data_IF_411707214530
#
_entry.id   IF_411707214530
#
_cell.length_a   1.000
_cell.length_b   1.000
_cell.length_c   1.000
_cell.angle_alpha   90.00
_cell.angle_beta   90.00
_cell.angle_gamma   90.00
#
_symmetry.space_group_name_H-M   'P 1'
#
loop_
_entity.id
_entity.type
_entity.pdbx_description
1 polymer ?
#
# COMPACT_ATOMS: atom_id res chain seq x y z
N UNK A 1 -8.96 3.21 -8.69
CA UNK A 1 -8.54 4.33 -9.22
C UNK A 1 -9.53 4.99 -10.24
N UNK A 2 -9.45 4.69 -11.63
CA UNK A 2 -10.09 4.64 -12.67
C UNK A 2 -11.33 4.95 -12.51
N UNK A 3 -12.24 4.32 -11.97
CA UNK A 3 -13.69 4.51 -12.32
C UNK A 3 -14.06 5.49 -11.11
N UNK A 4 -13.20 5.48 -10.17
CA UNK A 4 -13.56 6.79 -9.36
C UNK A 4 -13.13 8.33 -9.34
N UNK A 5 -12.22 7.93 -10.45
CA UNK A 5 -11.90 9.40 -11.02
C UNK A 5 -12.54 9.89 -12.25
N UNK A 6 -13.39 8.98 -13.10
CA UNK A 6 -14.43 8.93 -14.38
C UNK A 6 -15.61 9.67 -13.53
N UNK A 7 -16.27 9.05 -12.27
CA UNK A 7 -17.35 9.20 -11.59
C UNK A 7 -17.07 10.31 -11.06
N UNK A 8 -16.07 11.03 -10.38
CA UNK A 8 -16.12 12.36 -9.41
C UNK A 8 -15.15 13.21 -10.08
N UNK A 9 -14.32 12.80 -11.73
CA UNK A 9 -14.17 14.18 -12.00
C UNK A 9 -14.69 14.79 -13.23
N UNK A 10 -15.18 13.55 -13.92
CA UNK A 10 -16.30 13.45 -14.97
C UNK A 10 -17.33 13.75 -15.12
N UNK A 11 -18.49 13.15 -13.93
CA UNK A 11 -19.54 13.19 -14.00
C UNK A 11 -19.79 13.91 -12.92
N UNK A 12 -18.85 14.75 -12.02
CA UNK A 12 -19.00 15.32 -10.82
C UNK A 12 -19.63 14.88 -9.73
N UNK A 13 -19.85 13.78 -9.67
CA UNK A 13 -20.15 12.27 -9.02
C UNK A 13 -19.41 12.54 -7.32
N UNK A 14 -20.79 13.03 -6.08
CA UNK A 14 -19.62 13.00 -4.73
C UNK A 14 -18.89 11.85 -4.16
N UNK A 15 -17.67 12.30 -3.87
CA UNK A 15 -16.41 11.81 -3.47
C UNK A 15 -17.21 10.29 -2.53
N UNK A 16 -17.53 10.17 -1.63
CA UNK A 16 -18.13 9.73 -0.54
C UNK A 16 -19.46 8.90 -1.38
N UNK A 17 -20.08 8.74 -2.11
CA UNK A 17 -21.19 8.07 -3.12
C UNK A 17 -20.30 6.97 -3.61
N UNK A 18 -19.62 7.98 -4.41
CA UNK A 18 -18.72 7.10 -4.80
C UNK A 18 -17.46 6.14 -4.95
N UNK A 19 -17.23 6.07 -3.77
CA UNK A 19 -16.20 5.41 -2.80
C UNK A 19 -17.07 4.16 -2.20
N UNK A 20 -18.42 4.63 -1.86
CA UNK A 20 -19.82 3.38 -1.26
C UNK A 20 -20.13 2.61 -2.40
N UNK A 21 -20.18 3.16 -3.28
CA UNK A 21 -20.41 2.07 -4.65
C UNK A 21 -19.22 1.72 -5.18
N UNK A 22 -17.84 2.02 -5.30
CA UNK A 22 -17.21 1.33 -6.05
C UNK A 22 -16.50 -0.08 -4.94
N UNK A 23 -16.51 0.17 -3.01
CA UNK A 23 -16.74 -0.88 -2.56
C UNK A 23 -17.32 -1.71 -2.73
N UNK A 24 -18.50 -1.47 -2.86
CA UNK A 24 -19.57 -2.32 -2.81
C UNK A 24 -19.14 -3.78 -4.29
N UNK A 25 -18.94 -2.68 -5.48
CA UNK A 25 -18.91 -3.59 -6.81
C UNK A 25 -17.59 -4.28 -6.67
N UNK A 26 -16.34 -3.83 -5.82
CA UNK A 26 -15.32 -4.22 -5.56
C UNK A 26 -15.44 -5.83 -4.75
N UNK A 27 -16.10 -5.91 -3.52
CA UNK A 27 -16.32 -6.70 -3.03
C UNK A 27 -17.00 -7.87 -3.58
N UNK A 28 -18.19 -7.74 -4.88
CA UNK A 28 -18.94 -8.56 -5.82
C UNK A 28 -17.64 -9.21 -7.00
N UNK A 29 -17.23 -8.08 -7.49
CA UNK A 29 -16.46 -8.58 -8.53
C UNK A 29 -15.09 -9.35 -7.68
N UNK A 30 -14.74 -8.71 -6.73
CA UNK A 30 -13.30 -9.94 -6.19
C UNK A 30 -13.93 -11.27 -5.99
N UNK A 31 -15.34 -11.15 -5.22
CA UNK A 31 -15.68 -12.93 -4.78
C UNK A 31 -15.81 -13.60 -6.25
N UNK A 32 -16.50 -13.07 -7.04
CA UNK A 32 -16.78 -13.63 -8.33
C UNK A 32 -15.31 -13.64 -9.42
N UNK A 33 -14.33 -13.11 -9.09
CA UNK A 33 -13.01 -13.35 -9.83
C UNK A 33 -12.83 -14.87 -8.80
N UNK A 34 -12.43 -14.69 -7.83
CA UNK A 34 -11.84 -15.92 -6.34
C UNK A 34 -12.69 -16.85 -6.88
N UNK A 35 -14.13 -16.75 -7.14
CA UNK A 35 -14.90 -18.38 -7.12
C UNK A 35 -14.30 -18.42 -8.48
N UNK A 36 -13.86 -17.91 -9.85
CA UNK A 36 -13.52 -18.32 -11.42
C UNK A 36 -12.20 -18.99 -10.89
N UNK A 37 -11.08 -18.33 -10.19
CA UNK A 37 -9.52 -18.82 -10.56
C UNK A 37 -9.46 -19.66 -9.77
N UNK A 38 -9.69 -19.61 -8.50
CA UNK A 38 -9.66 -20.71 -7.35
C UNK A 38 -10.89 -22.02 -7.11
N UNK A 39 -11.68 -22.19 -7.45
CA UNK A 39 -12.79 -23.26 -7.41
C UNK A 39 -12.18 -24.39 -7.85
N UNK A 40 -11.69 -24.15 -8.96
CA UNK A 40 -11.09 -25.70 -9.58
C UNK A 40 -9.62 -26.11 -9.73
N UNK A 41 -8.89 -25.41 -8.41
CA UNK A 41 -7.64 -25.63 -8.32
C UNK A 41 -7.62 -26.70 -6.56
N UNK A 42 -7.20 -27.85 -6.93
CA UNK A 42 -7.21 -28.53 -5.71
C UNK A 42 -6.10 -28.28 -4.85
N UNK A 43 -5.18 -27.24 -4.96
CA UNK A 43 -4.68 -26.97 -4.01
C UNK A 43 -5.23 -25.85 -3.00
N UNK A 44 -6.64 -25.24 -3.34
CA UNK A 44 -7.24 -24.43 -2.42
C UNK A 44 -8.21 -24.89 -1.76
N UNK A 45 -8.02 -26.13 -1.49
CA UNK A 45 -9.30 -26.68 -0.21
C UNK A 45 -10.79 -26.13 -0.41
N UNK A 46 -11.18 -26.11 -1.67
CA UNK A 46 -12.59 -25.71 -1.84
C UNK A 46 -13.38 -24.26 -1.38
N UNK A 47 -12.32 -23.83 -0.82
CA UNK A 47 -12.84 -21.87 -0.62
C UNK A 47 -11.95 -20.97 -1.52
N UNK A 48 -12.97 -19.91 -1.51
CA UNK A 48 -11.95 -19.18 -2.62
C UNK A 48 -10.95 -18.10 -1.63
N UNK A 49 -9.88 -18.97 -2.06
CA UNK A 49 -8.24 -18.73 -1.47
C UNK A 49 -7.45 -19.31 -2.45
N UNK A 50 -6.37 -18.40 -2.59
CA UNK A 50 -5.61 -18.80 -3.17
C UNK A 50 -4.72 -20.44 -2.50
N UNK A 51 -3.67 -21.45 -3.53
CA UNK A 51 -2.96 -21.87 -2.51
C UNK A 51 -1.58 -20.93 -2.12
N UNK A 52 -1.50 -21.11 -1.33
CA UNK A 52 0.10 -20.89 -0.78
C UNK A 52 1.11 -20.50 -1.58
N UNK A 53 1.35 -18.89 -1.32
CA UNK A 53 2.66 -19.01 -2.38
C UNK A 53 3.76 -19.63 -2.28
N UNK A 54 4.05 -20.17 -3.12
CA UNK A 54 5.41 -21.13 -2.91
C UNK A 54 6.55 -20.56 -3.11
N UNK A 55 6.89 -18.83 -3.63
CA UNK A 55 8.02 -18.02 -3.92
C UNK A 55 7.37 -16.79 -3.09
N UNK A 56 8.47 -17.14 -1.40
CA UNK A 56 8.46 -16.04 -1.13
C UNK A 56 9.28 -14.91 -1.50
N UNK A 57 9.05 -13.68 -1.66
CA UNK A 57 9.92 -12.51 -1.36
C UNK A 57 11.15 -12.57 -0.68
N UNK A 58 12.42 -12.85 -1.33
CA UNK A 58 13.65 -12.84 -0.72
C UNK A 58 13.58 -11.23 0.27
N UNK A 59 13.76 -12.37 2.32
CA UNK A 59 13.96 -11.84 3.15
C UNK A 59 15.84 -11.17 3.37
N UNK A 60 15.72 -10.09 3.14
CA UNK A 60 17.03 -9.36 3.86
C UNK A 60 17.26 -9.22 5.13
N UNK A 61 18.72 -10.14 5.40
CA UNK A 61 18.99 -9.56 6.93
C UNK A 61 20.26 -9.08 6.65
N UNK A 62 20.14 -7.96 7.45
CA UNK A 62 21.56 -6.71 6.99
C UNK A 62 22.31 -7.51 7.78
N UNK A 63 23.32 -7.85 7.36
CA UNK A 63 24.52 -9.06 8.13
C UNK A 63 25.47 -8.27 9.26
N UNK A 64 25.15 -7.00 9.28
CA UNK A 64 26.14 -5.84 9.72
C UNK A 64 25.43 -5.89 11.77
N UNK A 65 24.36 -6.14 11.58
CA UNK A 65 23.33 -6.40 12.84
C UNK A 65 22.84 -7.85 13.55
N UNK A 66 22.60 -8.42 12.53
CA UNK A 66 21.97 -9.97 12.47
C UNK A 66 22.94 -11.31 12.88
N UNK A 67 24.15 -10.51 11.77
CA UNK A 67 25.48 -11.67 12.22
C UNK A 67 26.23 -11.82 13.06
N UNK A 68 26.34 -10.43 14.12
CA UNK A 68 27.42 -9.80 14.62
C UNK A 68 27.10 -10.63 16.05
N UNK A 69 27.82 -10.70 17.11
CA UNK A 69 27.25 -11.14 18.36
C UNK A 69 26.22 -10.33 18.88
N UNK A 70 25.63 -11.23 19.53
CA UNK A 70 24.52 -10.37 19.95
C UNK A 70 24.06 -9.24 20.71
N UNK A 71 24.48 -8.18 20.20
CA UNK A 71 24.93 -7.32 21.13
C UNK A 71 23.41 -6.50 21.54
N UNK A 72 22.17 -6.39 20.69
CA UNK A 72 21.31 -6.08 20.81
C UNK A 72 20.26 -7.13 21.30
N UNK A 73 20.88 -8.17 20.71
CA UNK A 73 19.92 -9.38 22.43
C UNK A 73 20.37 -9.02 23.48
N UNK A 74 21.30 -8.74 23.97
CA UNK A 74 22.35 -8.90 25.07
C UNK A 74 21.91 -7.39 26.06
N UNK A 75 21.51 -5.97 24.78
CA UNK A 75 20.57 -5.00 25.44
C UNK A 75 19.48 -5.45 25.74
N UNK A 76 18.90 -6.31 25.27
CA UNK A 76 17.31 -6.67 25.14
C UNK A 76 17.14 -7.40 26.49
N UNK A 77 18.16 -7.97 27.13
CA UNK A 77 18.13 -9.32 27.99
C UNK A 77 18.68 -8.08 29.65
N UNK A 78 19.05 -6.68 29.53
CA UNK A 78 19.04 -6.18 30.33
C UNK A 78 17.99 -5.42 31.08
N UNK A 79 16.77 -5.27 30.63
CA UNK A 79 15.24 -5.16 31.16
C UNK A 79 15.86 -3.45 31.37
N UNK A 80 15.86 -2.83 31.08
CA UNK A 80 15.81 -2.10 30.87
C UNK A 80 15.08 -0.64 29.86
N UNK A 81 13.67 -0.72 30.53
CA UNK A 81 12.61 -0.52 30.21
C UNK A 81 12.52 0.49 27.98
N UNK A 82 13.72 1.68 28.72
CA UNK A 82 13.95 2.55 27.63
C UNK A 82 15.01 1.76 26.29
N UNK A 83 15.77 1.16 26.80
CA UNK A 83 17.13 0.31 26.24
C UNK A 83 16.72 -0.65 25.42
N UNK A 84 15.93 -1.33 26.20
CA UNK A 84 15.39 -2.71 25.34
C UNK A 84 14.04 -2.84 24.69
N UNK A 85 13.51 -1.60 24.67
CA UNK A 85 12.09 -1.59 23.42
C UNK A 85 12.95 -0.87 22.66
N UNK A 86 14.05 0.03 22.64
CA UNK A 86 14.61 0.71 21.43
C UNK A 86 15.69 -0.29 20.44
N UNK A 87 16.04 -1.20 21.55
CA UNK A 87 16.91 -2.43 20.88
C UNK A 87 16.23 -3.53 20.10
N UNK A 88 14.85 -3.49 20.79
CA UNK A 88 13.97 -4.67 19.91
C UNK A 88 13.30 -3.98 18.59
N UNK A 89 12.77 -2.50 18.88
CA UNK A 89 12.81 -1.89 17.50
C UNK A 89 13.59 -1.70 16.61
N UNK A 90 15.36 -1.70 17.01
CA UNK A 90 16.36 -1.52 16.15
C UNK A 90 15.98 -2.56 15.50
N UNK A 91 16.44 -4.21 16.15
CA UNK A 91 16.28 -5.63 15.58
C UNK A 91 15.30 -6.11 15.03
N UNK A 92 14.34 -5.52 15.06
CA UNK A 92 12.80 -5.76 14.01
C UNK A 92 12.89 -4.99 13.08
N UNK A 93 13.62 -3.57 12.49
CA UNK A 93 14.30 -3.01 11.96
C UNK A 93 15.17 -3.82 11.02
N UNK A 94 16.23 -4.68 11.45
CA UNK A 94 17.02 -4.79 10.64
C UNK A 94 17.19 -6.60 10.27
N UNK A 95 16.29 -7.45 11.43
CA UNK A 95 16.54 -8.84 11.76
C UNK A 95 15.02 -9.63 10.31
N UNK A 96 15.48 -9.95 9.73
CA UNK A 96 14.20 -10.14 8.45
C UNK A 96 13.16 -9.24 7.61
N UNK A 97 14.17 -7.99 7.75
CA UNK A 97 13.26 -7.15 6.20
C UNK A 97 13.13 -7.61 5.04
N UNK A 98 11.83 -8.08 4.57
CA UNK A 98 11.29 -8.11 3.32
C UNK A 98 12.12 -6.92 2.73
N UNK A 99 11.97 -7.59 0.66
CA UNK A 99 12.15 -6.26 0.05
C UNK A 99 10.98 -5.47 0.11
N UNK A 100 9.75 -6.31 0.30
CA UNK A 100 8.79 -5.38 0.33
C UNK A 100 9.08 -4.06 1.90
N UNK A 101 8.80 -4.31 2.87
CA UNK A 101 9.39 -3.64 4.00
C UNK A 101 9.89 -2.49 3.24
N UNK A 102 11.65 -2.75 2.68
CA UNK A 102 12.50 -1.77 2.05
C UNK A 102 11.66 -1.03 1.19
N UNK A 103 10.81 -1.42 -0.12
CA UNK A 103 10.02 -0.88 -1.36
C UNK A 103 9.10 0.22 -0.28
N UNK A 104 8.23 -0.44 0.85
CA UNK A 104 7.55 0.23 1.61
C UNK A 104 7.87 1.74 2.36
N UNK A 105 9.31 1.88 2.87
CA UNK A 105 10.02 2.33 3.18
C UNK A 105 10.58 3.31 2.39
N UNK A 106 10.98 2.99 1.71
CA UNK A 106 11.51 4.26 0.13
C UNK A 106 10.73 4.93 -0.12
N UNK A 107 9.36 4.53 -0.35
CA UNK A 107 7.92 5.16 -1.27
C UNK A 107 7.69 6.29 -0.26
N UNK A 108 8.02 6.30 1.01
CA UNK A 108 7.93 7.75 1.62
C UNK A 108 8.72 8.65 1.65
N UNK A 109 10.06 8.71 1.45
CA UNK A 109 10.85 9.63 1.11
C UNK A 109 10.63 10.08 -0.51
N UNK A 110 10.04 9.24 -1.42
CA UNK A 110 10.00 9.02 -2.51
C UNK A 110 8.67 10.17 -2.69
N UNK A 111 7.80 9.71 -2.41
CA UNK A 111 7.06 10.95 -2.36
C UNK A 111 7.09 12.02 -1.54
N UNK A 112 7.26 12.30 -0.37
CA UNK A 112 8.01 13.40 -0.13
C UNK A 112 8.34 14.02 -1.31
N UNK A 113 9.58 13.43 -1.95
CA UNK A 113 10.29 14.03 -2.65
C UNK A 113 9.39 15.04 -4.13
N UNK A 114 8.29 13.36 -4.91
CA UNK A 114 7.81 14.27 -5.82
C UNK A 114 6.72 15.15 -5.51
N UNK A 115 6.01 15.30 -3.95
CA UNK A 115 5.38 16.57 -3.58
C UNK A 115 5.96 17.05 -3.34
N UNK A 116 6.99 17.47 -3.11
CA UNK A 116 7.35 18.46 -2.09
C UNK A 116 9.10 19.46 -3.51
N UNK A 117 9.08 18.64 -3.92
CA UNK A 117 10.65 19.06 -4.66
C UNK A 117 10.43 18.97 -5.95
N UNK A 118 9.51 18.73 -6.62
CA UNK A 118 8.92 18.50 -8.02
C UNK A 118 7.87 19.82 -8.29
N UNK A 119 8.41 20.25 -10.07
CA UNK A 119 7.29 20.99 -10.63
C UNK A 119 5.54 20.29 -10.60
N UNK A 120 5.90 19.56 -10.41
CA UNK A 120 4.16 18.35 -10.32
C UNK A 120 3.77 18.66 -9.20
N UNK A 121 4.83 17.92 -7.66
CA UNK A 121 4.09 17.96 -6.95
C UNK A 121 3.64 19.78 -6.56
N UNK A 122 4.13 20.55 -6.66
CA UNK A 122 3.44 21.84 -7.04
C UNK A 122 2.06 22.16 -7.96
N UNK A 123 2.54 21.76 -8.40
CA UNK A 123 0.92 21.85 -9.45
C UNK A 123 -0.13 21.07 -9.09
N UNK A 124 -0.03 19.86 -8.77
CA UNK A 124 -1.02 19.44 -8.32
C UNK A 124 -1.80 19.71 -6.70
N UNK A 125 -0.65 20.37 -5.62
CA UNK A 125 -1.02 21.22 -4.74
C UNK A 125 -1.75 22.08 -5.03
N UNK A 126 -1.94 23.42 -5.79
CA UNK A 126 -2.17 24.26 -6.14
C UNK A 126 -3.26 23.93 -6.91
N UNK A 127 -3.57 22.86 -7.05
CA UNK A 127 -5.09 22.29 -8.00
C UNK A 127 -5.73 21.66 -6.98
N UNK A 128 -5.27 21.42 -5.52
CA UNK A 128 -6.28 21.01 -3.67
C UNK A 128 -6.69 22.71 -3.80
N UNK A 129 -5.51 23.36 -3.58
CA UNK A 129 -5.61 24.77 -2.73
C UNK A 129 -6.98 25.84 -3.33
N UNK A 130 -6.69 25.69 -4.80
CA UNK A 130 -7.46 26.16 -5.66
C UNK A 130 -7.74 26.20 -7.50
N UNK A 131 -8.40 25.53 -7.34
CA UNK A 131 -8.10 24.94 -8.69
C UNK A 131 -8.31 26.05 -9.95
N UNK A 132 -9.69 26.88 -9.47
CA UNK A 132 -10.02 27.82 -10.66
C UNK A 132 -8.68 28.86 -11.33
N UNK A 133 -7.92 28.91 -9.65
CA UNK A 133 -6.77 29.60 -9.93
C UNK A 133 -5.66 29.26 -10.43
N UNK A 134 -5.47 27.80 -10.27
CA UNK A 134 -4.77 26.96 -11.38
C UNK A 134 -5.06 27.17 -12.54
N UNK A 135 -6.39 26.89 -13.42
CA UNK A 135 -6.48 27.02 -14.34
C UNK A 135 -6.68 28.25 -15.02
N UNK A 136 -6.68 29.19 -14.55
CA UNK A 136 -6.42 30.52 -15.06
C UNK A 136 -4.90 30.75 -15.75
N UNK A 137 -4.41 30.33 -14.86
CA UNK A 137 -2.86 30.01 -14.82
C UNK A 137 -1.87 29.04 -15.73
N UNK A 138 -2.93 28.22 -16.65
CA UNK A 138 -2.79 27.35 -17.29
C UNK A 138 -2.48 26.08 -17.13
N UNK A 139 -2.86 25.99 -15.77
CA UNK A 139 -1.92 24.51 -15.17
C UNK A 139 -3.44 23.42 -15.85
N UNK A 140 -2.97 22.47 -16.10
CA UNK A 140 -4.01 21.54 -17.40
C UNK A 140 -4.90 20.62 -15.51
N UNK A 141 -5.84 21.21 -14.82
CA UNK A 141 -6.31 20.69 -13.37
C UNK A 141 -7.02 19.28 -13.99
N UNK A 142 -7.62 18.99 -14.92
CA UNK A 142 -8.52 18.02 -14.93
C UNK A 142 -7.27 16.90 -14.86
N UNK A 143 -6.76 17.23 -15.95
CA UNK A 143 -5.56 16.02 -15.95
C UNK A 143 -4.52 15.30 -14.75
N UNK A 144 -4.10 16.48 -14.06
CA UNK A 144 -3.74 16.63 -12.68
C UNK A 144 -4.04 16.05 -11.71
N UNK A 145 -5.90 16.04 -11.56
CA UNK A 145 -6.93 15.20 -11.10
C UNK A 145 -6.89 13.86 -11.17
N UNK A 146 -6.61 13.84 -12.29
CA UNK A 146 -6.83 12.20 -12.75
C UNK A 146 -5.53 11.25 -12.26
N UNK A 147 -4.35 11.79 -12.94
CA UNK A 147 -3.09 11.16 -12.75
C UNK A 147 -3.16 11.04 -11.04
N UNK A 148 -3.39 11.95 -10.38
CA UNK A 148 -3.48 12.05 -9.08
C UNK A 148 -4.26 10.97 -8.22
N UNK A 149 -5.59 10.49 -8.79
CA UNK A 149 -6.44 9.65 -8.29
C UNK A 149 -5.95 7.82 -8.80
N UNK A 150 -5.36 8.44 -9.99
CA UNK A 150 -5.05 7.10 -10.51
C UNK A 150 -3.68 6.37 -9.84
N UNK A 151 -2.60 7.53 -9.60
CA UNK A 151 -1.58 7.19 -8.26
C UNK A 151 -2.11 6.60 -7.03
N UNK A 152 -3.30 7.17 -6.98
CA UNK A 152 -3.43 6.79 -5.39
C UNK A 152 -4.32 5.65 -5.41
N UNK A 153 -4.84 5.27 -6.67
CA UNK A 153 -5.38 3.66 -6.52
C UNK A 153 -4.84 3.00 -7.09
N UNK A 154 -3.17 3.03 -7.70
CA UNK A 154 -2.42 2.30 -7.90
C UNK A 154 -1.59 1.71 -6.26
N UNK A 155 -1.44 2.91 -5.41
CA UNK A 155 -0.74 2.75 -4.20
C UNK A 155 -1.78 1.75 -3.23
N UNK A 156 -2.83 2.04 -3.25
CA UNK A 156 -4.26 1.65 -2.84
C UNK A 156 -3.36 -0.51 -3.01
N UNK A 157 -3.43 -0.35 -4.68
CA UNK A 157 -3.47 -1.62 -4.61
C UNK A 157 -2.17 -2.36 -4.63
N UNK A 158 -1.34 -1.89 -4.50
CA UNK A 158 0.35 -2.48 -3.85
C UNK A 158 0.32 -2.83 -2.71
N UNK A 159 -0.59 -2.01 -1.25
CA UNK A 159 -1.08 -1.83 -0.65
C UNK A 159 -1.52 -3.37 -0.39
N UNK A 160 -2.52 -3.58 -1.05
CA UNK A 160 -3.51 -4.69 -1.11
C UNK A 160 -2.16 -6.11 -1.43
N UNK A 161 -1.16 -5.57 -2.44
CA UNK A 161 -0.56 -6.87 -2.66
C UNK A 161 0.46 -7.42 -1.97
N UNK A 162 0.70 -6.31 -1.06
CA UNK A 162 1.65 -6.17 0.34
C UNK A 162 0.89 -6.93 1.66
N UNK A 163 -0.44 -6.64 1.80
CA UNK A 163 -1.37 -8.01 2.87
C UNK A 163 -1.60 -9.66 2.46
N UNK A 164 -1.03 -9.92 0.85
CA UNK A 164 -0.77 -11.29 0.21
C UNK A 164 0.36 -11.61 0.63
N UNK A 165 1.45 -11.02 0.20
CA UNK A 165 2.46 -11.79 0.30
C UNK A 165 3.10 -11.76 1.92
N UNK A 166 2.37 -10.97 3.02
CA UNK A 166 2.44 -10.60 4.45
C UNK A 166 1.86 -12.03 5.28
N UNK A 167 0.67 -12.57 4.21
CA UNK A 167 -0.30 -13.87 4.76
C UNK A 167 0.32 -14.79 4.32
N UNK A 168 0.87 -14.94 3.12
CA UNK A 168 1.50 -15.91 2.15
C UNK A 168 0.34 -16.32 1.20
N UNK A 169 -1.20 -16.21 1.63
CA UNK A 169 -2.20 -16.83 1.04
C UNK A 169 -3.33 -15.14 0.57
N UNK A 170 -3.91 -15.30 -0.28
CA UNK A 170 -5.24 -14.37 -0.99
C UNK A 170 -6.47 -14.93 -0.02
N UNK A 171 -6.67 -14.46 0.60
CA UNK A 171 -8.15 -14.51 1.47
C UNK A 171 -9.04 -13.75 0.91
N UNK A 172 -10.37 -13.61 0.31
CA UNK A 172 -11.45 -12.16 0.39
C UNK A 172 -11.76 -11.79 1.71
N UNK A 173 -12.10 -11.17 1.63
CA UNK A 173 -11.67 -9.93 2.85
C UNK A 173 -10.79 -9.69 3.76
N UNK A 174 -9.51 -9.90 3.44
CA UNK A 174 -8.29 -9.98 4.01
C UNK A 174 -7.89 -8.60 4.51
N UNK A 175 -8.06 -7.35 4.07
CA UNK A 175 -8.15 -6.20 4.41
C UNK A 175 -8.41 -5.95 5.62
N UNK A 176 -9.40 -7.37 6.24
CA UNK A 176 -10.60 -6.25 7.54
C UNK A 176 -10.77 -5.63 8.21
N UNK A 177 -11.47 -4.68 6.71
CA UNK A 177 -11.38 -2.72 7.29
C UNK A 177 -10.24 -1.99 7.61
N UNK A 178 -8.99 -2.54 7.13
CA UNK A 178 -7.60 -1.55 7.44
C UNK A 178 -7.65 -0.25 6.38
N UNK A 179 -8.44 0.32 5.64
CA UNK A 179 -8.26 1.32 4.46
C UNK A 179 -9.25 2.19 5.16
N UNK A 180 -10.34 1.75 6.00
CA UNK A 180 -11.40 2.82 6.63
C UNK A 180 -11.03 3.30 7.68
#
# INVERSE_FOLDING_TARGET
GLLHAIATITFGVDHVVSGVAINLLAAGIVRFLSELVFVDNPAGGGAAQSPPLSNRPPEFSLPVLSSGPDLLGKVENLRWFLLSDLAGLLRGLTSGVGVLTVIAVLMIPAAYLILWRTAFGLRLRSCGENPAAADSLGVPVYRLKYIAVLISGALAGLGGVFLVFIANIYREGQTGGRGF
#
